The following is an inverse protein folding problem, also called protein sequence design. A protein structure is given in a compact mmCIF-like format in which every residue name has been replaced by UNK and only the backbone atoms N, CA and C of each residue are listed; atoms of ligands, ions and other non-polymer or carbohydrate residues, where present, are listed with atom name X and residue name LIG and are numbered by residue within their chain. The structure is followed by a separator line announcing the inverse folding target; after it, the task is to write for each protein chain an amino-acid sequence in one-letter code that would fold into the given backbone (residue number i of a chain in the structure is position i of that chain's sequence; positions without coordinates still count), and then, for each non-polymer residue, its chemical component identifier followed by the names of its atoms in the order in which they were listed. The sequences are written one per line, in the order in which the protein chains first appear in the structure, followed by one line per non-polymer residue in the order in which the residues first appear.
data_IF_756469707995
#
_entry.id   IF_756469707995
#
_cell.length_a   1.000
_cell.length_b   1.000
_cell.length_c   1.000
_cell.angle_alpha   90.00
_cell.angle_beta   90.00
_cell.angle_gamma   90.00
#
_symmetry.space_group_name_H-M   'P 1'
#
loop_
_entity.id
_entity.type
_entity.pdbx_description
1 polymer ?
#
# COMPACT_ATOMS: atom_id res chain seq x y z
N UNK A 1 6.23 11.15 20.74
CA UNK A 1 5.90 9.77 20.62
C UNK A 1 6.82 9.16 21.72
N UNK A 2 6.16 7.95 22.23
CA UNK A 2 7.06 7.07 23.20
C UNK A 2 8.14 6.29 22.46
N UNK A 3 9.53 5.95 23.36
CA UNK A 3 10.81 5.88 22.65
C UNK A 3 10.45 4.32 21.87
N UNK A 4 10.06 3.73 22.66
CA UNK A 4 9.45 1.86 22.56
C UNK A 4 8.72 1.56 21.13
N UNK A 5 7.29 2.86 21.32
CA UNK A 5 6.92 3.01 19.67
C UNK A 5 7.48 3.13 18.55
N UNK A 6 8.50 4.44 18.68
CA UNK A 6 9.45 4.39 18.10
C UNK A 6 10.37 3.95 17.50
N UNK A 7 11.06 3.15 18.11
CA UNK A 7 11.60 1.67 17.95
C UNK A 7 11.00 0.98 16.95
N UNK A 8 10.29 0.29 17.12
CA UNK A 8 8.86 -0.61 16.81
C UNK A 8 8.85 -0.57 15.06
N UNK A 9 8.57 1.22 15.01
CA UNK A 9 8.25 1.83 13.54
C UNK A 9 9.42 1.64 12.56
N UNK A 10 10.51 1.91 13.16
CA UNK A 10 11.62 2.13 12.59
C UNK A 10 12.54 0.43 12.14
N UNK A 11 11.92 -0.50 12.86
CA UNK A 11 12.32 -1.74 12.66
C UNK A 11 11.74 -2.48 11.85
N UNK A 12 10.60 -2.15 12.14
CA UNK A 12 9.20 -2.29 10.98
C UNK A 12 9.15 -1.78 9.56
N UNK A 13 10.18 -0.64 9.44
CA UNK A 13 10.55 0.08 8.64
C UNK A 13 11.82 -0.80 7.79
N UNK A 14 12.57 -1.21 8.76
CA UNK A 14 14.41 -1.84 8.35
C UNK A 14 14.14 -3.09 7.50
N UNK A 15 13.16 -4.03 8.03
CA UNK A 15 12.61 -5.23 7.93
C UNK A 15 11.96 -4.80 6.71
N UNK A 16 11.10 -4.01 6.58
CA UNK A 16 9.98 -3.78 5.12
C UNK A 16 11.25 -3.79 4.11
N UNK A 17 11.83 -2.25 4.01
CA UNK A 17 12.62 -2.27 3.18
C UNK A 17 13.58 -3.13 2.63
N UNK A 18 14.44 -4.14 3.31
CA UNK A 18 15.19 -5.24 3.11
C UNK A 18 14.04 -6.54 2.00
N UNK A 19 12.72 -6.52 2.73
CA UNK A 19 12.09 -7.42 2.23
C UNK A 19 11.66 -7.09 1.00
N UNK A 20 11.37 -5.84 0.68
CA UNK A 20 11.04 -4.98 -0.85
C UNK A 20 12.24 -5.40 -1.74
N UNK A 21 13.08 -4.67 -1.24
CA UNK A 21 14.50 -4.71 -1.99
C UNK A 21 14.64 -5.84 -2.63
N UNK A 22 14.80 -7.51 -1.05
CA UNK A 22 15.34 -8.54 -2.37
C UNK A 22 13.75 -9.02 -3.02
N UNK A 23 12.72 -8.46 -3.10
CA UNK A 23 11.41 -9.04 -3.67
C UNK A 23 11.76 -8.52 -4.90
N UNK A 24 11.67 -7.01 -5.39
CA UNK A 24 11.80 -6.18 -6.12
C UNK A 24 12.80 -6.80 -7.41
N UNK A 25 14.23 -7.69 -7.16
CA UNK A 25 15.36 -8.31 -7.40
C UNK A 25 14.74 -9.28 -8.60
N UNK A 26 13.50 -9.50 -7.86
CA UNK A 26 12.59 -11.04 -8.50
C UNK A 26 11.92 -11.35 -9.37
N UNK A 27 11.54 -9.94 -9.88
CA UNK A 27 10.50 -9.49 -10.48
C UNK A 27 10.90 -9.25 -11.75
N UNK A 28 10.73 -10.25 -12.83
CA UNK A 28 11.31 -10.55 -14.13
C UNK A 28 10.43 -11.30 -15.08
N UNK A 29 10.62 -11.17 -16.43
CA UNK A 29 9.23 -11.83 -17.18
C UNK A 29 9.69 -13.19 -17.28
N UNK A 30 8.51 -13.80 -16.92
CA UNK A 30 8.18 -15.41 -16.40
C UNK A 30 8.22 -15.74 -15.27
N UNK A 31 8.45 -14.81 -14.48
CA UNK A 31 7.97 -15.28 -12.72
C UNK A 31 7.06 -15.08 -12.38
N UNK A 32 6.39 -15.95 -11.72
CA UNK A 32 5.13 -16.09 -11.53
C UNK A 32 5.09 -14.70 -10.24
N UNK A 33 3.75 -14.18 -10.66
CA UNK A 33 3.38 -13.47 -9.27
C UNK A 33 3.39 -13.45 -7.89
N UNK A 34 2.59 -14.78 -7.86
CA UNK A 34 2.25 -15.50 -6.47
C UNK A 34 3.65 -15.86 -5.67
N UNK A 35 4.67 -16.25 -6.76
CA UNK A 35 6.32 -16.52 -5.94
C UNK A 35 6.15 -15.17 -5.62
N UNK A 36 6.84 -13.82 -5.94
CA UNK A 36 7.03 -12.52 -5.77
C UNK A 36 6.33 -12.22 -3.83
N UNK A 37 4.79 -12.66 -4.52
CA UNK A 37 3.99 -12.31 -3.29
C UNK A 37 4.43 -13.29 -2.00
N UNK A 38 4.37 -14.37 -1.71
CA UNK A 38 4.65 -15.18 -0.67
C UNK A 38 6.35 -14.38 -0.60
N UNK A 39 7.31 -15.06 -1.43
CA UNK A 39 8.31 -14.47 -1.14
C UNK A 39 8.60 -13.17 0.05
N UNK A 40 8.22 -12.01 -0.26
CA UNK A 40 8.68 -11.06 0.60
C UNK A 40 7.59 -10.99 1.79
N UNK A 41 6.38 -11.70 1.64
CA UNK A 41 5.58 -12.10 3.07
C UNK A 41 6.47 -12.86 3.62
N UNK A 42 7.20 -13.84 3.39
CA UNK A 42 7.91 -14.94 4.33
C UNK A 42 8.82 -14.11 5.17
N UNK A 43 9.27 -13.41 4.07
CA UNK A 43 10.86 -12.20 3.88
C UNK A 43 10.56 -11.60 5.82
N UNK A 44 9.24 -10.95 5.79
CA UNK A 44 8.78 -9.94 6.40
C UNK A 44 9.31 -10.56 7.86
N UNK A 45 8.25 -12.24 7.74
CA UNK A 45 8.11 -13.05 9.14
C UNK A 45 9.38 -13.17 9.07
N UNK A 46 10.47 -14.05 8.22
CA UNK A 46 11.94 -14.64 8.64
C UNK A 46 12.40 -13.71 9.59
N UNK A 47 12.38 -12.03 9.04
CA UNK A 47 13.17 -10.56 9.28
C UNK A 47 12.56 -10.10 11.34
N UNK A 48 11.30 -11.07 11.59
CA UNK A 48 10.82 -10.90 12.91
C UNK A 48 9.69 -10.29 12.82
N UNK A 49 8.93 -9.38 12.13
CA UNK A 49 7.58 -8.52 11.65
C UNK A 49 6.86 -9.12 11.37
N UNK A 50 5.66 -8.82 10.91
CA UNK A 50 4.46 -9.54 10.39
C UNK A 50 3.96 -8.60 9.00
N UNK A 51 3.51 -9.29 8.24
CA UNK A 51 2.40 -8.31 6.83
C UNK A 51 1.91 -7.54 7.69
N UNK A 52 1.78 -6.23 7.31
CA UNK A 52 0.35 -5.39 7.87
C UNK A 52 -0.90 -5.27 6.99
N UNK A 53 -0.59 -5.90 5.57
CA UNK A 53 -1.38 -6.08 4.66
C UNK A 53 -0.66 -7.24 3.82
N UNK A 54 -1.31 -7.70 2.74
CA UNK A 54 -1.21 -8.34 1.85
C UNK A 54 -0.03 -7.73 0.44
N UNK A 55 0.88 -8.51 0.10
CA UNK A 55 1.77 -7.85 -1.22
C UNK A 55 1.13 -7.77 -2.20
N UNK A 56 0.89 -6.16 -2.51
CA UNK A 56 -0.37 -5.78 -3.76
C UNK A 56 0.72 -5.86 -4.87
N UNK A 57 0.61 -6.44 -5.53
CA UNK A 57 1.73 -6.36 -7.16
C UNK A 57 1.07 -5.89 -8.42
N UNK A 58 0.25 -4.61 -8.52
CA UNK A 58 -0.53 -4.23 -9.60
C UNK A 58 0.31 -4.00 -10.85
N UNK A 59 -0.03 -4.39 -11.80
CA UNK A 59 0.84 -3.95 -13.09
C UNK A 59 -0.26 -3.09 -14.38
N UNK A 60 0.72 -2.52 -14.54
CA UNK A 60 0.58 -1.54 -15.57
C UNK A 60 -0.43 -0.51 -15.54
N UNK A 61 -2.03 -0.51 -16.00
CA UNK A 61 -3.02 -0.21 -15.27
C UNK A 61 -3.54 0.13 -14.31
N UNK A 62 -3.51 -0.96 -13.77
CA UNK A 62 -3.49 -1.21 -12.20
C UNK A 62 -2.63 -0.49 -11.55
N UNK A 63 -3.66 0.30 -10.82
CA UNK A 63 -2.89 0.95 -9.58
C UNK A 63 -2.50 0.59 -8.03
N UNK A 64 -3.80 -0.10 -7.65
CA UNK A 64 -3.56 -0.87 -6.11
C UNK A 64 -4.02 -1.87 -5.79
N UNK A 65 -3.93 -2.69 -4.70
CA UNK A 65 -5.06 -3.17 -4.63
C UNK A 65 -5.03 -5.28 -5.34
N UNK A 66 -3.82 -5.31 -5.78
CA UNK A 66 -3.94 -6.07 -7.01
C UNK A 66 -3.19 -7.17 -5.90
N UNK A 67 -3.32 -8.52 -5.21
CA UNK A 67 -2.55 -9.69 -4.52
C UNK A 67 -3.18 -10.90 -5.67
N UNK A 68 -2.36 -11.82 -5.90
CA UNK A 68 -2.57 -13.22 -6.84
C UNK A 68 -2.90 -13.78 -5.66
N UNK A 69 -4.07 -14.44 -6.19
CA UNK A 69 -4.62 -15.59 -5.59
C UNK A 69 -4.42 -16.88 -5.26
N UNK A 70 -4.92 -17.63 -4.55
CA UNK A 70 -3.94 -19.05 -4.39
C UNK A 70 -4.29 -20.08 -5.88
N UNK A 71 -2.99 -20.40 -5.99
CA UNK A 71 -2.58 -20.91 -7.08
C UNK A 71 -2.60 -20.27 -8.70
N UNK A 72 -2.26 -18.88 -8.13
CA UNK A 72 -2.29 -18.22 -9.57
C UNK A 72 -0.96 -18.19 -10.65
N UNK A 73 -1.25 -18.93 -11.80
CA UNK A 73 -0.42 -18.91 -12.58
C UNK A 73 0.22 -18.17 -13.21
N UNK A 74 -0.15 -16.68 -12.99
CA UNK A 74 -0.09 -15.25 -13.21
C UNK A 74 1.45 -15.15 -13.65
N UNK A 75 2.18 -14.82 -14.52
CA UNK A 75 3.84 -14.90 -14.89
C UNK A 75 3.98 -12.68 -15.00
N UNK A 76 5.15 -12.28 -15.13
CA UNK A 76 4.65 -11.21 -15.99
C UNK A 76 5.40 -11.30 -16.98
N UNK A 77 5.55 -10.46 -17.36
CA UNK A 77 5.90 -10.00 -19.36
C UNK A 77 7.18 -9.13 -19.31
N UNK A 78 7.55 -9.34 -20.07
CA UNK A 78 8.40 -8.09 -21.05
C UNK A 78 7.56 -6.55 -20.96
N UNK A 79 7.76 -6.03 -21.12
CA UNK A 79 7.54 -4.33 -20.76
C UNK A 79 6.24 -4.21 -19.36
N UNK A 80 6.15 -4.68 -18.75
CA UNK A 80 5.49 -4.67 -17.63
C UNK A 80 5.42 -3.79 -16.45
N UNK A 81 4.96 -2.63 -16.20
CA UNK A 81 4.78 -1.60 -14.61
C UNK A 81 4.53 -2.03 -14.17
N UNK A 82 5.29 -2.55 -12.92
CA UNK A 82 4.85 -3.40 -11.82
C UNK A 82 5.32 -3.11 -10.72
N UNK A 83 4.26 -2.04 -9.92
CA UNK A 83 4.17 -1.91 -8.59
C UNK A 83 4.12 -2.83 -7.24
N UNK A 84 5.22 -2.75 -6.07
CA UNK A 84 5.40 -4.08 -5.78
C UNK A 84 4.94 -3.01 -4.50
N UNK A 85 3.87 -2.77 -3.36
CA UNK A 85 3.39 -2.41 -2.37
C UNK A 85 3.15 -3.13 -1.51
N UNK A 86 3.69 -3.28 -0.12
CA UNK A 86 4.07 -4.37 0.79
C UNK A 86 4.01 -3.08 2.14
N UNK A 87 3.52 -3.81 3.70
CA UNK A 87 3.33 -3.57 4.29
C UNK A 87 3.87 -4.39 5.29
N UNK A 88 4.59 -4.12 7.03
CA UNK A 88 4.91 -4.59 8.03
C UNK A 88 4.76 -4.27 8.89
N UNK A 89 4.63 -4.61 10.30
CA UNK A 89 4.36 -4.52 11.40
C UNK A 89 4.80 -5.26 12.50
N UNK A 90 5.06 -4.95 13.50
CA UNK A 90 5.50 -4.77 15.05
C UNK A 90 4.42 -4.39 15.71
N UNK A 91 4.00 -5.21 16.33
CA UNK A 91 2.85 -5.08 17.42
C UNK A 91 1.66 -4.18 17.44
N UNK A 92 1.78 -3.92 16.12
CA UNK A 92 0.60 -3.13 15.37
C UNK A 92 1.03 -1.50 14.60
N UNK A 93 2.16 -1.73 14.70
CA UNK A 93 3.12 0.06 14.41
C UNK A 93 3.67 -0.29 13.32
N UNK A 94 3.05 0.01 12.13
CA UNK A 94 3.13 -0.16 10.98
C UNK A 94 4.29 0.17 10.01
N UNK A 95 5.28 -0.13 9.12
CA UNK A 95 5.49 0.55 7.95
C UNK A 95 5.40 0.28 6.62
N UNK A 96 5.13 0.71 5.57
CA UNK A 96 4.55 1.14 4.35
C UNK A 96 5.25 1.26 3.37
N UNK A 97 5.29 0.91 2.06
CA UNK A 97 6.66 1.16 1.36
C UNK A 97 6.25 0.43 -0.15
N UNK A 98 6.18 0.99 -1.01
CA UNK A 98 6.16 0.95 -2.42
C UNK A 98 7.12 1.22 -3.48
N UNK A 99 7.58 0.47 -4.35
CA UNK A 99 8.64 0.47 -5.82
C UNK A 99 8.08 0.38 -6.98
N UNK A 100 8.17 0.77 -7.76
CA UNK A 100 7.62 0.25 -9.34
C UNK A 100 9.11 -0.28 -10.20
N UNK A 101 9.01 -1.26 -10.21
CA UNK A 101 9.78 -2.23 -11.48
C UNK A 101 9.22 -2.04 -12.52
N UNK A 102 10.30 -1.04 -13.78
CA UNK A 102 9.82 -1.28 -15.06
C UNK A 102 10.15 -2.67 -15.83
N UNK A 103 9.82 -3.51 -16.36
CA UNK A 103 10.32 -4.19 -17.01
C UNK A 103 10.18 -3.90 -18.68
N UNK A 104 10.19 -2.28 -19.09
CA UNK A 104 10.16 -1.67 -20.36
C UNK A 104 11.16 -0.53 -20.96
N UNK A 105 10.46 0.20 -21.04
CA UNK A 105 11.01 1.55 -21.40
C UNK A 105 10.28 2.58 -21.22
N UNK A 106 9.64 2.81 -19.88
CA UNK A 106 8.93 3.42 -18.94
C UNK A 106 9.93 4.66 -17.59
N UNK A 107 10.91 4.43 -18.04
CA UNK A 107 11.96 5.32 -16.75
C UNK A 107 11.27 6.43 -16.31
N UNK A 108 10.89 7.43 -17.34
CA UNK A 108 10.57 8.61 -17.19
C UNK A 108 9.42 8.57 -16.58
N UNK A 109 8.18 7.72 -16.58
CA UNK A 109 6.66 7.63 -15.85
C UNK A 109 7.49 7.24 -14.14
N UNK A 110 8.31 6.60 -14.23
CA UNK A 110 8.81 6.04 -12.67
C UNK A 110 9.53 6.86 -12.22
N UNK A 111 10.49 7.66 -12.60
CA UNK A 111 11.09 8.67 -12.09
C UNK A 111 10.07 10.14 -11.85
N UNK A 112 9.18 9.83 -12.14
CA UNK A 112 7.85 10.76 -12.11
C UNK A 112 7.59 10.87 -10.58
N UNK A 113 7.39 9.49 -10.46
CA UNK A 113 6.04 9.59 -9.11
C UNK A 113 7.63 8.69 -8.12
N UNK A 114 8.81 8.96 -8.28
CA UNK A 114 10.12 8.73 -7.20
C UNK A 114 10.35 10.15 -6.79
N UNK A 115 10.62 11.08 -8.01
CA UNK A 115 11.18 12.24 -7.62
C UNK A 115 10.06 13.22 -6.64
N UNK A 116 8.97 12.42 -7.19
CA UNK A 116 7.53 13.35 -6.42
C UNK A 116 7.60 13.05 -5.06
N UNK A 117 7.95 11.49 -4.67
CA UNK A 117 8.00 11.37 -3.53
C UNK A 117 9.51 12.00 -2.63
N UNK A 118 10.20 12.24 -3.72
CA UNK A 118 11.79 12.83 -2.58
C UNK A 118 11.18 14.47 -2.61
N UNK A 119 10.40 14.88 -2.74
CA UNK A 119 10.01 16.08 -3.22
C UNK A 119 8.87 16.67 -2.03
N UNK A 120 8.28 15.63 -2.20
CA UNK A 120 7.19 15.82 -0.89
C UNK A 120 7.64 15.22 0.96
N UNK A 121 8.98 14.53 0.63
CA UNK A 121 9.56 14.50 1.90
C UNK A 121 10.42 15.75 2.61
N UNK A 122 11.02 16.22 1.46
CA UNK A 122 11.96 17.41 1.85
C UNK A 122 10.65 18.68 2.20
N UNK A 123 9.17 18.52 2.47
CA UNK A 123 8.34 19.48 2.83
C UNK A 123 7.91 18.97 4.11
N UNK A 124 7.65 17.74 4.54
CA UNK A 124 6.86 17.07 5.65
C UNK A 124 7.75 17.71 6.50
N UNK A 125 6.72 18.31 7.89
CA UNK A 125 7.10 18.65 9.06
C UNK A 125 6.32 18.78 9.78
N UNK A 126 6.35 19.04 10.97
CA UNK A 126 5.52 19.61 11.84
C UNK A 126 5.05 20.98 11.01
N UNK A 127 3.52 21.28 11.68
CA UNK A 127 2.86 22.24 11.38
C UNK A 127 2.90 22.90 9.60
N UNK A 128 3.50 22.08 9.17
CA UNK A 128 3.35 22.22 7.56
C UNK A 128 1.64 21.49 7.02
N UNK A 129 1.14 22.26 5.93
CA UNK A 129 -0.52 21.32 5.98
C UNK A 129 -0.24 20.60 5.00
N UNK A 130 -0.91 19.06 4.91
CA UNK A 130 -0.96 18.49 3.51
C UNK A 130 -0.71 18.90 2.28
N UNK A 131 -1.86 20.05 2.11
CA UNK A 131 -1.77 20.37 0.89
C UNK A 131 -0.39 20.82 0.47
N UNK A 132 0.63 20.73 1.02
CA UNK A 132 1.71 22.37 0.72
C UNK A 132 2.72 20.42 0.16
N UNK A 133 2.30 19.39 0.87
CA UNK A 133 3.34 18.21 0.32
C UNK A 133 2.16 17.55 -1.07
N UNK A 134 1.07 17.96 -0.84
CA UNK A 134 -0.21 17.33 -1.91
C UNK A 134 0.44 18.45 -3.28
N UNK A 135 1.29 19.44 -3.49
CA UNK A 135 1.23 20.79 -3.99
C UNK A 135 2.55 20.36 -4.63
N UNK A 136 3.73 19.44 -3.51
CA UNK A 136 4.84 19.10 -4.40
C UNK A 136 4.75 18.18 -5.04
N UNK A 137 4.63 16.86 -4.80
CA UNK A 137 3.72 16.46 -5.64
C UNK A 137 2.95 16.40 -7.25
N UNK A 138 2.38 17.47 -6.83
CA UNK A 138 1.32 17.67 -8.39
C UNK A 138 2.65 18.58 -9.35
N UNK A 139 3.60 19.19 -8.89
CA UNK A 139 4.49 20.07 -9.10
C UNK A 139 5.24 19.15 -9.69
N UNK A 140 5.90 17.94 -9.44
CA UNK A 140 7.35 17.13 -9.73
C UNK A 140 6.60 16.18 -10.60
N UNK A 141 4.82 15.53 -10.78
CA UNK A 141 4.76 14.84 -11.46
C UNK A 141 4.57 15.25 -12.97
N UNK A 142 3.98 16.57 -12.86
CA UNK A 142 3.84 17.49 -13.88
C UNK A 142 4.47 17.83 -14.81
N UNK A 143 5.77 18.80 -13.75
CA UNK A 143 7.01 18.90 -14.61
C UNK A 143 7.60 17.60 -15.84
N UNK A 144 7.38 16.30 -15.38
CA UNK A 144 7.70 15.04 -16.16
C UNK A 144 6.64 15.05 -17.84
N UNK A 145 5.51 15.38 -17.54
CA UNK A 145 4.55 15.84 -18.76
C UNK A 145 3.58 14.65 -17.97
N UNK A 146 3.49 14.22 -17.12
CA UNK A 146 2.63 13.10 -16.67
C UNK A 146 1.56 13.87 -15.77
N UNK A 147 0.58 12.55 -15.31
CA UNK A 147 -0.75 13.62 -14.37
C UNK A 147 -0.61 12.53 -12.75
N UNK A 148 -0.75 13.11 -12.08
CA UNK A 148 -0.95 12.52 -10.33
C UNK A 148 -2.39 11.64 -10.88
N UNK A 149 -2.28 11.10 -9.78
CA UNK A 149 -3.75 10.17 -9.84
C UNK A 149 -4.58 10.58 -8.24
N UNK A 150 -5.74 11.43 -8.69
CA UNK A 150 -6.20 12.31 -8.02
C UNK A 150 -7.45 11.85 -7.12
N UNK A 151 -7.56 10.49 -6.98
CA UNK A 151 -8.50 9.77 -6.39
C UNK A 151 -7.96 8.34 -5.27
N UNK A 152 -6.56 8.60 -5.51
CA UNK A 152 -5.49 7.77 -4.44
C UNK A 152 -4.35 8.56 -3.78
N UNK A 153 -4.40 8.69 -2.33
CA UNK A 153 -3.74 9.27 -1.89
C UNK A 153 -3.40 8.79 -0.69
N UNK A 154 -1.87 9.25 0.05
CA UNK A 154 -1.34 8.50 0.77
C UNK A 154 -2.42 8.99 2.30
N UNK A 155 -1.78 8.64 3.63
CA UNK A 155 -2.59 7.98 4.76
C UNK A 155 -1.93 8.51 5.89
N UNK A 156 -2.66 9.07 7.11
CA UNK A 156 -1.85 8.54 8.11
C UNK A 156 -1.67 7.00 8.70
N UNK A 157 -0.83 6.61 9.13
CA UNK A 157 -0.46 5.18 9.72
C UNK A 157 -1.52 5.50 11.70
N UNK A 158 -1.94 4.09 12.50
CA UNK A 158 -2.17 4.25 13.72
C UNK A 158 -1.87 2.90 13.86
N UNK A 159 -1.67 2.42 15.36
CA UNK A 159 -1.33 0.99 15.40
C UNK A 159 -2.93 -0.41 15.50
N UNK A 160 -2.55 -0.81 14.29
CA UNK A 160 -3.54 -1.89 13.45
C UNK A 160 -4.60 -1.27 12.52
N UNK A 161 -4.22 0.09 12.05
CA UNK A 161 -5.11 1.11 11.35
C UNK A 161 -3.92 1.69 10.44
N UNK A 162 -3.95 0.68 8.95
CA UNK A 162 -2.94 1.43 7.92
C UNK A 162 -3.44 2.23 7.04
N UNK A 163 -5.43 2.70 7.52
CA UNK A 163 -5.33 3.93 6.92
C UNK A 163 -5.89 5.11 7.89
N UNK A 164 -5.58 5.20 8.06
CA UNK A 164 -6.15 6.63 9.52
C UNK A 164 -6.22 8.12 8.72
N UNK A 165 -6.59 9.14 9.13
CA UNK A 165 -6.18 10.96 8.79
C UNK A 165 -4.99 11.18 9.22
N UNK A 166 -4.00 11.95 8.47
CA UNK A 166 -4.73 12.65 7.40
C UNK A 166 -4.90 11.56 5.74
N UNK A 167 -6.05 12.25 5.09
CA UNK A 167 -5.29 11.81 3.32
C UNK A 167 -4.42 13.17 3.22
N UNK A 168 -3.90 12.29 2.67
CA UNK A 168 -2.37 13.24 2.04
C UNK A 168 -2.76 12.93 0.36
N UNK A 169 -3.25 14.01 -0.27
CA UNK A 169 -3.66 13.71 -1.84
C UNK A 169 -2.30 14.48 -2.55
N UNK A 170 -1.97 13.56 -3.68
CA UNK A 170 -1.46 13.41 -4.89
C UNK A 170 -1.49 14.85 -5.51
N UNK A 171 -2.23 16.68 -4.68
CA UNK A 171 -2.31 17.49 -5.70
C UNK A 171 -2.41 18.55 -3.90
N UNK A 172 -2.34 19.74 -4.26
CA UNK A 172 -3.03 21.17 -4.03
C UNK A 172 -4.37 20.80 -3.30
N UNK A 173 -4.39 20.83 -2.38
CA UNK A 173 -6.30 21.09 -2.17
C UNK A 173 -6.17 22.40 -1.46
N UNK A 174 -7.33 23.22 -0.86
CA UNK A 174 -7.66 24.65 -0.56
C UNK A 174 -7.71 24.42 0.68
N UNK A 175 -8.05 23.39 1.23
CA UNK A 175 -7.98 23.39 2.84
C UNK A 175 -6.88 21.55 2.99
N UNK A 176 -6.40 21.38 4.43
CA UNK A 176 -5.16 20.44 4.46
C UNK A 176 -5.25 20.53 5.91
N UNK A 177 -5.37 19.20 6.55
CA UNK A 177 -5.03 19.19 7.95
C UNK A 177 -3.76 19.25 8.23
N UNK A 178 -3.00 19.81 9.47
CA UNK A 178 -1.76 20.96 9.56
C UNK A 178 -1.01 19.03 10.27
N UNK A 179 -0.19 18.80 9.58
CA UNK A 179 0.52 17.45 10.55
C UNK A 179 1.39 17.97 11.77
N UNK A 180 1.38 17.19 12.47
CA UNK A 180 1.41 17.34 14.10
C UNK A 180 2.94 16.67 14.46
N UNK A 181 3.70 16.68 15.25
CA UNK A 181 4.72 15.69 15.68
C UNK A 181 4.45 14.78 16.09
N UNK A 182 5.00 13.72 15.63
CA UNK A 182 4.79 12.60 16.06
C UNK A 182 3.66 11.52 15.37
N UNK A 183 2.81 12.56 14.02
CA UNK A 183 2.10 11.83 13.66
C UNK A 183 2.69 10.87 12.00
N UNK A 184 2.63 9.54 12.16
CA UNK A 184 2.83 8.55 11.21
C UNK A 184 2.45 8.64 10.22
N UNK A 185 3.01 8.44 9.37
CA UNK A 185 2.37 8.78 7.77
C UNK A 185 3.14 8.07 6.77
N UNK A 186 2.31 7.68 5.76
CA UNK A 186 2.67 7.10 4.21
C UNK A 186 2.37 8.13 3.29
N UNK A 187 3.83 8.15 2.36
CA UNK A 187 3.84 9.24 1.34
C UNK A 187 3.78 8.60 0.12
N UNK A 188 2.09 8.31 -0.90
CA UNK A 188 2.49 7.46 -1.79
C UNK A 188 1.49 8.53 -3.61
N UNK A 189 3.08 9.10 -3.79
CA UNK A 189 2.79 9.35 -5.28
C UNK A 189 2.81 8.56 -6.21
N UNK A 190 1.28 8.58 -6.63
CA UNK A 190 1.06 7.90 -8.11
C UNK A 190 1.01 8.46 -9.44
N UNK A 191 1.95 8.61 -10.09
CA UNK A 191 1.82 8.91 -11.99
C UNK A 191 1.73 8.36 -12.76
N UNK A 192 0.54 9.00 -13.61
CA UNK A 192 0.09 8.10 -14.77
C UNK A 192 0.16 8.55 -16.38
N UNK A 193 0.52 8.11 -17.34
CA UNK A 193 0.47 8.46 -19.11
C UNK A 193 -1.52 8.40 -19.12
N UNK A 194 -2.79 8.45 -18.61
CA UNK A 194 -3.33 8.72 -18.30
C UNK A 194 -4.17 9.52 -18.31
N UNK A 195 -5.67 9.49 -17.56
CA UNK A 195 -6.51 10.73 -17.38
C UNK A 195 -6.28 10.93 -16.04
N UNK A 196 -5.28 10.11 -15.24
CA UNK A 196 -5.08 10.38 -13.31
C UNK A 196 -6.50 10.08 -12.75
N UNK A 197 -7.01 9.27 -12.69
CA UNK A 197 -8.34 8.47 -12.09
C UNK A 197 -8.24 7.01 -12.12
N UNK A 198 -8.52 6.29 -10.88
CA UNK A 198 -8.86 4.95 -11.01
C UNK A 198 -10.38 4.78 -10.54
N UNK A 199 -10.78 3.61 -10.99
CA UNK A 199 -12.02 3.03 -10.48
C UNK A 199 -11.71 1.56 -10.46
N UNK A 200 -12.78 0.78 -9.56
CA UNK A 200 -12.76 -0.34 -9.26
C UNK A 200 -13.18 -1.65 -10.20
N UNK A 201 -12.19 -2.23 -10.52
CA UNK A 201 -12.14 -3.69 -11.31
C UNK A 201 -12.56 -4.83 -10.39
N UNK A 202 -13.75 -5.61 -10.97
CA UNK A 202 -14.37 -6.84 -10.26
C UNK A 202 -13.44 -7.63 -9.57
N UNK A 203 -12.25 -7.91 -9.77
CA UNK A 203 -11.38 -8.66 -9.03
C UNK A 203 -10.93 -8.62 -7.58
N UNK A 204 -10.99 -9.18 -6.77
CA UNK A 204 -11.08 -8.88 -5.42
C UNK A 204 -10.32 -9.83 -4.76
N UNK A 205 -9.62 -9.64 -3.93
CA UNK A 205 -8.38 -10.40 -3.01
C UNK A 205 -7.68 -10.17 -1.58
N UNK A 206 -8.10 -8.91 -1.46
CA UNK A 206 -7.75 -8.19 -0.50
C UNK A 206 -9.37 -8.04 0.66
N UNK A 207 -9.43 -8.09 1.71
CA UNK A 207 -10.13 -7.69 2.66
C UNK A 207 -9.82 -7.60 4.35
N UNK A 208 -10.48 -6.63 4.73
CA UNK A 208 -9.96 -6.44 6.39
C UNK A 208 -11.69 -6.53 7.32
N UNK A 209 -11.68 -6.45 8.53
CA UNK A 209 -12.63 -6.74 9.35
C UNK A 209 -13.06 -5.08 9.63
N UNK A 210 -14.42 -5.00 9.34
CA UNK A 210 -15.29 -3.72 9.39
C UNK A 210 -16.03 -3.56 11.01
N UNK A 211 -16.84 -4.92 10.72
CA UNK A 211 -18.17 -4.58 11.67
C UNK A 211 -17.89 -6.02 12.16
N UNK A 212 -17.11 -6.03 13.49
CA UNK A 212 -17.01 -7.66 14.04
C UNK A 212 -18.69 -7.87 14.67
N UNK A 213 -19.06 -8.65 13.88
CA UNK A 213 -20.81 -9.13 14.95
C UNK A 213 -21.07 -10.56 14.80
N UNK A 214 -21.62 -11.38 15.49
CA UNK A 214 -22.29 -12.99 15.79
C UNK A 214 -22.88 -12.96 13.98
N UNK A 215 -22.20 -14.13 13.77
CA UNK A 215 -23.01 -15.07 12.61
C UNK A 215 -23.27 -16.17 12.70
N UNK A 216 -24.36 -16.60 12.11
CA UNK A 216 -25.27 -17.69 12.41
C UNK A 216 -24.25 -19.17 11.59
N UNK A 217 -23.57 -19.12 10.64
CA UNK A 217 -22.83 -20.49 9.68
C UNK A 217 -21.63 -20.41 10.62
N UNK A 218 -21.33 -21.95 10.82
CA UNK A 218 -20.38 -22.36 11.37
C UNK A 218 -19.17 -21.90 10.81
N UNK A 219 -18.76 -22.41 9.54
CA UNK A 219 -17.61 -21.43 9.17
C UNK A 219 -17.84 -19.94 8.89
N UNK A 220 -18.37 -19.24 8.19
CA UNK A 220 -17.88 -17.81 8.88
C UNK A 220 -17.65 -17.45 9.81
N UNK A 221 -18.36 -17.92 11.60
CA UNK A 221 -17.37 -17.93 12.48
C UNK A 221 -16.39 -18.62 12.57
N UNK A 222 -15.48 -19.53 12.11
CA UNK A 222 -14.12 -20.35 12.16
C UNK A 222 -13.26 -18.77 10.90
N UNK A 223 -13.60 -18.67 9.81
CA UNK A 223 -13.07 -17.43 9.12
C UNK A 223 -12.90 -16.28 10.07
N UNK A 224 -14.11 -15.76 10.50
CA UNK A 224 -14.13 -14.08 11.55
C UNK A 224 -13.04 -14.47 12.60
N UNK A 225 -13.02 -15.94 13.15
CA UNK A 225 -12.41 -15.90 14.87
C UNK A 225 -10.55 -15.94 14.26
N UNK A 226 -10.33 -16.90 12.81
CA UNK A 226 -8.78 -16.63 12.56
C UNK A 226 -8.67 -15.19 12.08
N UNK A 227 -9.40 -14.27 10.96
CA UNK A 227 -9.44 -12.99 11.29
C UNK A 227 -8.95 -12.17 12.14
N UNK A 228 -9.31 -12.08 13.54
CA UNK A 228 -9.22 -12.05 14.60
C UNK A 228 -8.34 -12.12 15.26
N UNK A 229 -7.80 -13.61 15.61
CA UNK A 229 -6.52 -13.75 16.31
C UNK A 229 -5.47 -13.24 15.23
N UNK A 230 -5.35 -13.53 14.08
CA UNK A 230 -4.07 -13.47 13.26
C UNK A 230 -3.67 -11.98 12.65
N UNK A 231 -5.03 -10.80 11.89
CA UNK A 231 -5.12 -10.00 11.56
C UNK A 231 -5.65 -8.42 12.12
N UNK A 232 -6.23 -8.97 13.16
CA UNK A 232 -7.39 -8.02 13.90
C UNK A 232 -8.28 -7.03 13.07
N UNK A 233 -7.87 -5.56 13.11
CA UNK A 233 -8.61 -4.74 11.59
C UNK A 233 -7.58 -4.47 10.52
N UNK A 234 -6.56 -5.14 10.39
CA UNK A 234 -5.27 -5.07 9.31
C UNK A 234 -5.77 -5.85 8.20
N UNK A 235 -5.79 -5.13 7.23
CA UNK A 235 -6.10 -6.24 5.56
C UNK A 235 -5.08 -7.54 5.82
N UNK A 236 -5.94 -8.09 4.90
CA UNK A 236 -5.78 -9.49 4.39
C UNK A 236 -5.83 -10.39 3.41
N UNK A 237 -4.80 -10.96 2.50
CA UNK A 237 -5.57 -11.79 1.41
C UNK A 237 -6.37 -13.08 1.69
N UNK A 238 -7.44 -13.02 0.41
CA UNK A 238 -8.12 -14.61 0.90
C UNK A 238 -7.12 -15.44 0.86
N UNK A 239 -5.92 -15.84 0.70
CA UNK A 239 -4.93 -16.76 0.27
C UNK A 239 -4.71 -17.24 1.53
N UNK A 240 -4.51 -16.23 2.38
CA UNK A 240 -3.95 -16.23 3.59
C UNK A 240 -4.78 -17.05 4.51
N UNK A 241 -6.36 -16.91 4.28
CA UNK A 241 -6.68 -18.03 5.09
C UNK A 241 -6.76 -19.80 5.15
N UNK A 242 -6.99 -20.58 5.77
CA UNK A 242 -7.03 -21.86 5.81
C UNK A 242 -7.86 -22.51 5.07
N UNK A 243 -9.32 -21.88 4.84
CA UNK A 243 -10.81 -22.07 4.15
C UNK A 243 -11.43 -20.51 4.08
N UNK A 244 -11.68 -20.40 2.58
CA UNK A 244 -12.37 -19.06 2.22
C UNK A 244 -13.05 -19.64 0.98
N UNK A 245 -14.18 -19.93 0.98
CA UNK A 245 -15.35 -20.27 -0.01
C UNK A 245 -16.09 -19.02 -0.11
N UNK A 246 -15.97 -18.32 -2.02
CA UNK A 246 -16.04 -17.16 -2.00
C UNK A 246 -17.37 -16.88 -2.04
N UNK A 247 -18.36 -17.58 -1.75
CA UNK A 247 -19.96 -17.73 -1.12
C UNK A 247 -19.92 -17.31 -0.12
N UNK A 248 -19.20 -17.14 0.82
CA UNK A 248 -19.01 -16.92 2.64
C UNK A 248 -18.06 -15.38 2.33
N UNK A 249 -17.02 -15.39 1.88
CA UNK A 249 -16.10 -14.06 1.83
C UNK A 249 -17.13 -12.86 1.59
N UNK A 250 -17.57 -13.10 0.21
CA UNK A 250 -18.58 -12.14 -0.35
C UNK A 250 -20.41 -11.85 0.42
N UNK A 251 -20.51 -12.51 1.19
CA UNK A 251 -21.56 -13.02 2.03
C UNK A 251 -21.25 -11.76 2.94
N UNK A 252 -19.79 -11.96 3.68
CA UNK A 252 -19.40 -10.98 4.43
C UNK A 252 -18.89 -10.29 4.43
N UNK A 253 -18.82 -9.86 3.21
CA UNK A 253 -18.44 -8.33 2.59
C UNK A 253 -19.76 -7.56 2.32
N UNK A 254 -21.16 -8.59 1.43
CA UNK A 254 -22.08 -7.80 1.08
C UNK A 254 -22.57 -7.06 2.31
N UNK A 255 -22.59 -7.99 3.90
CA UNK A 255 -23.39 -7.59 5.25
C UNK A 255 -22.86 -6.69 6.06
N UNK A 256 -21.59 -6.01 5.21
CA UNK A 256 -20.58 -5.25 6.21
C UNK A 256 -19.99 -5.77 6.93
N UNK A 257 -19.49 -6.97 7.58
CA UNK A 257 -18.92 -7.73 8.09
C UNK A 257 -17.39 -7.28 8.25
N UNK A 258 -16.69 -7.92 6.42
CA UNK A 258 -15.82 -7.23 6.16
C UNK A 258 -15.84 -5.84 4.52
N UNK A 259 -14.80 -5.68 4.94
CA UNK A 259 -14.55 -4.72 3.48
C UNK A 259 -13.88 -5.18 2.65
N UNK A 260 -14.38 -4.95 1.63
CA UNK A 260 -13.43 -5.58 0.53
C UNK A 260 -12.61 -4.39 -0.31
N UNK A 261 -11.72 -4.75 -0.77
CA UNK A 261 -10.76 -4.08 -1.57
C UNK A 261 -10.76 -4.83 -3.12
N UNK A 262 -11.53 -4.30 -4.00
CA UNK A 262 -10.97 -4.13 -4.96
C UNK A 262 -10.00 -3.84 -5.81
N UNK A 263 -8.89 -4.26 -6.83
CA UNK A 263 -8.23 -3.79 -7.62
C UNK A 263 -8.81 -2.21 -7.87
N UNK A 264 -8.10 -1.60 -8.21
CA UNK A 264 -8.29 -0.09 -8.75
C UNK A 264 -7.00 -0.20 -9.86
N UNK A 265 -8.06 0.02 -10.90
CA UNK A 265 -7.26 0.24 -12.52
C UNK A 265 -7.33 1.80 -12.72
N UNK A 266 -6.57 2.22 -13.28
CA UNK A 266 -6.77 3.76 -14.17
C UNK A 266 -7.38 3.74 -15.36
N UNK A 267 -8.66 4.63 -15.61
CA UNK A 267 -9.77 4.25 -16.01
C UNK A 267 -9.55 5.02 -17.61
N UNK A 268 -8.56 4.96 -17.80
CA UNK A 268 -8.46 5.08 -19.55
C UNK A 268 -7.35 4.05 -20.35
N UNK A 269 -6.96 2.83 -19.40
CA UNK A 269 -6.14 2.32 -19.44
C UNK A 269 -4.48 2.45 -19.51
N UNK A 270 -4.04 3.96 -19.11
CA UNK A 270 -3.04 4.43 -18.85
C UNK A 270 -2.27 3.66 -17.68
N UNK A 271 -1.12 3.85 -18.26
CA UNK A 271 -0.05 2.95 -16.89
C UNK A 271 0.35 3.62 -15.68
N UNK A 272 0.86 3.34 -14.87
CA UNK A 272 0.81 3.86 -13.19
C UNK A 272 2.16 3.44 -13.07
N UNK A 273 2.76 4.61 -12.62
CA UNK A 273 3.94 4.00 -10.96
C UNK A 273 3.11 4.64 -10.08
N UNK A 274 3.86 4.10 -8.98
CA UNK A 274 4.14 4.50 -7.63
C UNK A 274 5.55 4.17 -6.80
N UNK A 275 5.57 5.49 -5.97
CA UNK A 275 7.05 4.92 -4.83
C UNK A 275 5.79 5.21 -3.34
N UNK A 276 6.65 5.25 -2.60
CA UNK A 276 5.92 4.95 -1.21
C UNK A 276 7.12 4.99 0.03
N UNK A 277 7.09 5.67 1.27
CA UNK A 277 7.66 5.81 2.03
C UNK A 277 6.71 5.96 3.23
N UNK A 278 7.06 5.25 4.48
CA UNK A 278 6.34 6.03 5.89
C UNK A 278 7.33 6.76 6.75
N UNK A 279 6.91 7.05 6.87
CA UNK A 279 7.34 8.79 7.56
C UNK A 279 6.79 8.93 9.31
N UNK A 280 7.67 9.40 10.36
CA UNK A 280 7.39 9.82 11.53
C UNK A 280 7.87 11.31 11.16
N UNK A 281 6.52 12.48 11.75
CA UNK A 281 6.72 13.42 11.42
C UNK A 281 7.71 13.93 12.73
N UNK A 282 8.57 15.36 12.41
CA UNK A 282 9.45 15.94 13.53
C UNK A 282 9.21 17.63 13.42
N UNK A 283 9.19 18.14 14.05
CA UNK A 283 9.39 19.42 13.83
C UNK A 283 10.75 20.48 13.23
N UNK A 284 11.63 19.35 13.05
CA UNK A 284 12.02 20.33 11.34
C UNK A 284 12.36 19.27 10.56
N UNK A 285 11.73 18.19 10.27
CA UNK A 285 11.21 17.62 9.36
C UNK A 285 10.64 15.96 9.62
N UNK A 286 11.34 14.98 8.86
CA UNK A 286 11.01 13.91 9.50
C UNK A 286 11.55 12.57 9.56
N UNK A 287 11.55 11.71 9.94
CA UNK A 287 12.32 10.16 10.14
C UNK A 287 11.60 9.40 9.23
N UNK A 288 12.40 9.33 8.12
CA UNK A 288 11.66 8.08 6.56
C UNK A 288 12.34 6.62 7.49
N UNK A 289 11.30 5.89 8.42
CA UNK A 289 11.39 4.58 8.83
C UNK A 289 11.69 3.45 7.39
N UNK A 290 11.43 3.76 6.13
CA UNK A 290 11.64 2.78 4.96
C UNK A 290 12.62 3.14 4.25
N UNK A 291 13.56 4.23 4.40
CA UNK A 291 14.88 4.71 3.76
C UNK A 291 16.07 4.20 3.87
#
# INVERSE_FOLDING_TARGET
MDDEVREKLIEAGKILKQAVNEAAEKIAPGVKILEVAEFVENRIIELGAKPAFPANISINSDAAHFTPKKNDERTFKEGDVVKLDVGAHIDGYIADMAVTVDLGDNTELVKAAKEALEAAMEVVRAGVSVSEIGKAIEDAITNYGFKPIVNLTGHGLLPYLNHAPPSIYNYATEKGVTLEEGMVVAIEPFATNGVGKVGERGECEIYSLLNPRPVRMKMAREILKEVEENYKTLPFAKRWLKKAPDIIISKLAREGVLRAYPVLTEVSGGLVSQWEHTLIVEDGGATITTK
#
